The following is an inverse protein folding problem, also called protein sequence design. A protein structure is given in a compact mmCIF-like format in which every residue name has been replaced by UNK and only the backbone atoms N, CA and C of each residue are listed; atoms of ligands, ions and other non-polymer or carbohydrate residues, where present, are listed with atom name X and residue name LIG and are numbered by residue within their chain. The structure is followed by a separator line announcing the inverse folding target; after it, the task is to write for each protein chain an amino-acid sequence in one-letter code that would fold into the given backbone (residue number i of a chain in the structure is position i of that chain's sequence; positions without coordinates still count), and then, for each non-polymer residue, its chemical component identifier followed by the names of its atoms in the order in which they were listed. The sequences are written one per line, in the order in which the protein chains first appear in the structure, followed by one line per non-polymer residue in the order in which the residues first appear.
data_IF_222709335661
#
_entry.id   IF_222709335661
#
_cell.length_a   1.000
_cell.length_b   1.000
_cell.length_c   1.000
_cell.angle_alpha   90.00
_cell.angle_beta   90.00
_cell.angle_gamma   90.00
#
_symmetry.space_group_name_H-M   'P 1'
#
loop_
_entity.id
_entity.type
_entity.pdbx_description
1 polymer ?
#
# COMPACT_ATOMS: atom_id res chain seq x y z
N UNK A 1 -10.40 -17.92 20.56
CA UNK A 1 -10.93 -16.55 19.51
C UNK A 1 -9.18 -16.32 19.48
N UNK A 2 -8.41 -16.81 18.42
CA UNK A 2 -7.48 -16.45 18.44
C UNK A 2 -7.31 -14.66 17.77
N UNK A 3 -6.31 -14.13 18.99
CA UNK A 3 -6.18 -12.88 18.88
C UNK A 3 -5.47 -12.32 18.18
N UNK A 4 -6.16 -11.66 17.00
CA UNK A 4 -5.45 -10.93 15.93
C UNK A 4 -4.16 -10.25 16.16
N UNK A 5 -3.40 -10.72 15.92
CA UNK A 5 -1.48 -10.19 16.30
C UNK A 5 -1.71 -8.69 15.35
N UNK A 6 -2.62 -8.55 14.29
CA UNK A 6 -2.37 -7.54 13.11
C UNK A 6 -3.84 -6.78 13.72
N UNK A 7 -4.74 -6.77 14.24
CA UNK A 7 -5.49 -5.89 14.82
C UNK A 7 -5.29 -4.16 15.15
N UNK A 8 -4.09 -3.86 16.16
CA UNK A 8 -3.36 -3.33 16.81
C UNK A 8 -2.75 -2.14 15.45
N UNK A 9 -2.17 -2.96 14.51
CA UNK A 9 -1.57 -2.01 13.42
C UNK A 9 -2.63 -1.49 12.20
N UNK A 10 -3.66 -2.41 11.92
CA UNK A 10 -4.71 -2.25 10.47
C UNK A 10 -5.94 -1.11 11.35
N UNK A 11 -6.03 -1.20 12.58
CA UNK A 11 -6.90 -0.10 13.41
C UNK A 11 -5.53 1.40 13.44
N UNK A 12 -4.66 1.66 13.73
CA UNK A 12 -3.94 2.28 13.54
C UNK A 12 -3.55 3.13 12.54
N UNK A 13 -3.51 2.02 11.67
CA UNK A 13 -3.23 3.19 9.83
C UNK A 13 -4.71 3.37 9.38
N UNK A 14 -5.92 2.42 10.04
CA UNK A 14 -7.53 2.99 9.96
C UNK A 14 -7.34 4.25 10.16
N UNK A 15 -7.16 4.50 11.44
CA UNK A 15 -7.39 5.82 12.34
C UNK A 15 -6.60 7.16 11.60
N UNK A 16 -5.10 6.38 10.85
CA UNK A 16 -4.65 7.65 10.30
C UNK A 16 -4.95 8.25 8.85
N UNK A 17 -5.74 7.41 8.59
CA UNK A 17 -6.56 7.34 7.45
C UNK A 17 -7.84 8.42 7.49
N UNK A 18 -8.11 8.32 8.28
CA UNK A 18 -9.66 9.20 8.55
C UNK A 18 -10.60 7.96 8.12
N UNK A 19 -9.93 6.71 8.25
CA UNK A 19 -11.29 5.41 7.78
C UNK A 19 -11.95 5.14 9.54
N UNK A 20 -13.22 4.70 9.08
CA UNK A 20 -13.97 3.97 9.76
C UNK A 20 -15.14 2.82 9.51
N UNK A 21 -14.07 1.43 8.84
CA UNK A 21 -14.99 0.60 8.45
C UNK A 21 -15.64 -0.06 9.37
N UNK A 22 -16.60 -0.75 9.47
CA UNK A 22 -17.60 -1.82 9.41
C UNK A 22 -16.49 -3.13 10.14
N UNK A 23 -17.00 -3.78 11.69
CA UNK A 23 -16.37 -4.89 11.98
C UNK A 23 -16.21 -5.84 11.18
N UNK A 24 -16.74 -6.35 10.14
CA UNK A 24 -16.57 -7.41 9.26
C UNK A 24 -15.37 -6.79 8.45
N UNK A 25 -15.66 -5.84 8.10
CA UNK A 25 -14.59 -4.83 7.05
C UNK A 25 -13.01 -5.04 8.00
N UNK A 26 -12.76 -4.79 8.96
CA UNK A 26 -11.71 -5.25 10.22
C UNK A 26 -11.43 -6.23 10.09
N UNK A 27 -12.01 -7.41 10.18
CA UNK A 27 -12.28 -8.35 10.04
C UNK A 27 -11.34 -9.00 9.50
N UNK A 28 -11.67 -9.62 7.86
CA UNK A 28 -11.36 -9.11 6.74
C UNK A 28 -9.97 -8.47 6.30
N UNK A 29 -9.83 -7.29 6.81
CA UNK A 29 -8.49 -6.34 6.56
C UNK A 29 -7.09 -6.93 7.89
N UNK A 30 -7.89 -7.34 8.91
CA UNK A 30 -6.68 -7.98 9.92
C UNK A 30 -6.78 -9.18 9.15
N UNK A 31 -7.42 -10.56 8.40
CA UNK A 31 -7.21 -11.59 7.77
C UNK A 31 -6.12 -11.51 6.72
N UNK A 32 -6.24 -10.16 5.87
CA UNK A 32 -5.30 -10.28 4.87
C UNK A 32 -4.06 -9.66 4.96
N UNK A 33 -3.65 -8.68 6.32
CA UNK A 33 -2.52 -7.88 6.74
C UNK A 33 -1.11 -8.62 6.35
N UNK A 34 -1.52 -10.21 7.12
CA UNK A 34 -0.10 -10.83 6.69
C UNK A 34 0.70 -10.85 5.56
N UNK A 35 -0.39 -11.35 4.80
CA UNK A 35 0.36 -11.91 3.14
C UNK A 35 0.75 -10.46 2.46
N UNK A 36 -0.43 -9.39 2.70
CA UNK A 36 -0.15 -7.80 2.30
C UNK A 36 1.49 -7.80 2.88
N UNK A 37 1.57 -7.72 4.10
CA UNK A 37 3.00 -7.03 5.03
C UNK A 37 4.11 -8.21 4.27
N UNK A 38 3.87 -9.27 3.92
CA UNK A 38 5.00 -10.16 3.15
C UNK A 38 5.70 -10.06 1.58
N UNK A 39 4.32 -9.25 1.20
CA UNK A 39 4.22 -9.22 -0.56
C UNK A 39 5.17 -7.69 -0.31
N UNK A 40 4.75 -6.86 0.28
CA UNK A 40 5.32 -5.69 0.50
C UNK A 40 7.10 -5.56 1.17
N UNK A 41 6.92 -6.66 1.91
CA UNK A 41 8.76 -6.80 1.97
C UNK A 41 9.46 -7.29 1.49
N UNK A 42 9.10 -8.45 0.37
CA UNK A 42 9.37 -8.71 -0.77
C UNK A 42 9.98 -7.96 -1.75
N UNK A 43 9.41 -6.44 -1.73
CA UNK A 43 9.41 -5.76 -2.58
C UNK A 43 11.01 -5.01 -2.36
N UNK A 44 10.87 -4.88 -1.02
CA UNK A 44 12.33 -4.30 -0.70
C UNK A 44 13.80 -4.83 -0.22
N UNK A 45 13.71 -6.41 -0.34
CA UNK A 45 14.23 -7.36 -0.26
C UNK A 45 15.09 -7.66 -1.61
N UNK A 46 14.70 -6.97 -2.69
CA UNK A 46 15.53 -7.02 -4.04
C UNK A 46 16.61 -5.81 -3.84
N UNK A 47 17.72 -6.43 -3.90
CA UNK A 47 19.01 -5.54 -3.69
C UNK A 47 19.09 -4.26 -4.73
N UNK A 48 18.85 -4.47 -5.76
CA UNK A 48 18.92 -3.83 -7.18
C UNK A 48 17.50 -2.96 -7.05
N UNK A 49 16.20 -3.47 -6.59
CA UNK A 49 15.25 -2.31 -6.58
C UNK A 49 14.94 -0.89 -5.97
N UNK A 50 16.00 -1.05 -5.03
CA UNK A 50 16.00 0.57 -4.25
C UNK A 50 16.83 1.10 -5.49
N UNK A 51 15.90 2.01 -6.25
CA UNK A 51 16.50 2.92 -7.44
C UNK A 51 17.42 4.10 -6.94
N UNK A 52 18.44 3.96 -7.11
CA UNK A 52 19.26 5.33 -6.85
C UNK A 52 18.95 6.71 -6.92
N UNK A 53 17.87 6.47 -7.77
CA UNK A 53 17.35 8.02 -8.07
C UNK A 53 15.41 7.26 -8.36
N UNK A 54 14.80 8.16 -7.94
CA UNK A 54 12.86 8.17 -7.81
C UNK A 54 12.90 7.72 -9.40
N UNK A 55 11.91 6.59 -9.87
CA UNK A 55 11.86 5.56 -11.06
C UNK A 55 10.63 6.78 -11.44
N UNK A 56 10.21 7.45 -10.68
CA UNK A 56 8.91 8.25 -11.02
C UNK A 56 9.80 10.17 -11.32
N UNK A 57 10.46 10.71 -12.26
CA UNK A 57 10.65 11.89 -11.99
C UNK A 57 9.31 12.92 -12.69
N UNK A 58 9.18 13.71 -11.86
CA UNK A 58 7.93 14.71 -12.48
C UNK A 58 8.77 15.70 -13.51
N UNK A 59 8.06 15.35 -14.71
CA UNK A 59 8.52 16.96 -15.56
C UNK A 59 7.30 17.47 -16.15
N UNK A 60 7.05 18.77 -16.06
CA UNK A 60 6.14 19.71 -16.28
C UNK A 60 6.20 20.06 -17.86
N UNK A 61 6.34 19.18 -18.39
CA UNK A 61 6.92 19.58 -19.96
C UNK A 61 5.78 19.77 -20.71
N UNK A 62 5.29 20.67 -20.98
CA UNK A 62 4.11 21.84 -22.15
C UNK A 62 4.46 20.57 -23.24
N UNK A 63 4.34 19.35 -23.26
CA UNK A 63 3.88 18.37 -24.24
C UNK A 63 2.65 18.15 -24.20
N UNK A 64 1.96 18.77 -25.59
CA UNK A 64 0.54 18.66 -25.48
C UNK A 64 0.14 16.74 -25.32
N UNK A 65 -0.99 16.55 -24.85
CA UNK A 65 -1.33 14.99 -24.11
C UNK A 65 -1.81 14.25 -25.23
N UNK A 66 -1.27 13.84 -26.05
CA UNK A 66 -1.94 12.82 -27.31
C UNK A 66 -2.85 12.00 -26.56
N UNK A 67 -4.12 12.12 -26.75
CA UNK A 67 -4.88 10.59 -26.33
C UNK A 67 -4.12 9.44 -26.70
N UNK A 68 -4.35 8.47 -25.79
CA UNK A 68 -3.76 7.29 -25.63
C UNK A 68 -4.58 6.29 -26.90
N UNK A 69 -5.83 7.02 -27.47
CA UNK A 69 -6.69 6.09 -28.25
C UNK A 69 -6.67 6.84 -29.68
N UNK A 70 -6.14 7.69 -29.64
CA UNK A 70 -5.85 8.53 -31.08
C UNK A 70 -4.77 7.24 -32.30
#
# INVERSE_FOLDING_TARGET
METNTYESSVRAMLAASGLSPGTDEITMLCAGYPVLRAAIDALYDVPDARYADPALRFSAAATPHADWAS
#
